data_IF_866647734646
#
_entry.id   IF_866647734646
#
_cell.length_a   1.000
_cell.length_b   1.000
_cell.length_c   1.000
_cell.angle_alpha   90.00
_cell.angle_beta   90.00
_cell.angle_gamma   90.00
#
_symmetry.space_group_name_H-M   'P 1'
#
loop_
_entity.id
_entity.type
_entity.pdbx_description
1 polymer ?
#
# COMPACT_ATOMS: atom_id res chain seq x y z
N UNK A 1 21.93 -9.29 5.14
CA UNK A 1 22.85 -10.82 5.60
C UNK A 1 23.63 -10.89 4.44
N UNK A 2 22.74 -11.16 3.33
CA UNK A 2 23.17 -11.92 1.86
C UNK A 2 24.64 -10.94 1.67
N UNK A 3 24.30 -9.40 1.68
CA UNK A 3 25.69 -8.59 1.27
C UNK A 3 27.17 -9.03 2.22
N UNK A 4 26.33 -9.37 3.40
CA UNK A 4 27.37 -9.16 4.66
C UNK A 4 28.18 -10.48 4.54
N UNK A 5 27.84 -11.46 3.83
CA UNK A 5 28.13 -13.05 3.79
C UNK A 5 29.29 -12.82 2.52
N UNK A 6 28.86 -11.47 1.46
CA UNK A 6 29.61 -11.83 0.27
C UNK A 6 30.57 -11.20 0.62
N UNK A 7 30.82 -10.17 1.39
CA UNK A 7 31.61 -8.83 1.44
C UNK A 7 33.06 -9.19 2.37
N UNK A 8 32.47 -10.62 2.97
CA UNK A 8 33.77 -10.75 4.49
C UNK A 8 35.05 -11.30 3.66
N UNK A 9 36.29 -10.66 3.74
CA UNK A 9 37.23 -11.42 2.83
C UNK A 9 37.53 -12.63 3.32
N UNK A 10 37.88 -12.68 4.86
CA UNK A 10 37.60 -14.04 5.58
C UNK A 10 36.63 -15.13 4.87
N UNK A 11 35.90 -15.06 4.88
CA UNK A 11 34.92 -15.97 3.93
C UNK A 11 35.21 -16.34 2.92
N UNK A 12 35.67 -15.18 1.90
CA UNK A 12 35.76 -15.23 0.55
C UNK A 12 36.94 -16.15 0.90
N UNK A 13 38.06 -16.02 1.33
CA UNK A 13 39.08 -16.68 1.28
C UNK A 13 39.00 -18.49 1.59
N UNK A 14 38.41 -18.39 2.49
CA UNK A 14 37.48 -20.06 3.19
C UNK A 14 36.95 -20.40 1.88
N UNK A 15 35.92 -19.85 1.44
CA UNK A 15 35.11 -20.85 0.06
C UNK A 15 36.44 -20.81 -0.92
N UNK A 16 37.26 -19.91 -1.16
CA UNK A 16 38.39 -20.34 -2.09
C UNK A 16 39.01 -21.68 -1.75
N UNK A 17 39.73 -21.73 -0.75
CA UNK A 17 40.47 -22.97 0.25
C UNK A 17 39.50 -24.23 -0.26
N UNK A 18 38.08 -23.99 0.23
CA UNK A 18 37.37 -25.11 -0.09
C UNK A 18 37.22 -25.56 -1.89
N UNK A 19 37.17 -24.37 -2.60
CA UNK A 19 37.20 -25.13 -4.04
C UNK A 19 38.46 -25.48 -4.42
N UNK A 20 39.83 -24.75 -3.63
CA UNK A 20 40.93 -25.31 -4.35
C UNK A 20 40.80 -27.10 -3.52
N UNK A 21 40.41 -27.23 -2.46
CA UNK A 21 40.62 -28.77 -1.72
C UNK A 21 39.51 -29.96 -2.60
N UNK A 22 38.79 -29.28 -3.19
CA UNK A 22 37.69 -30.40 -4.06
C UNK A 22 37.97 -30.35 -5.35
N UNK A 23 38.76 -29.58 -5.73
CA UNK A 23 39.64 -30.01 -7.23
C UNK A 23 41.05 -30.57 -6.79
N UNK A 24 41.34 -30.80 -6.04
CA UNK A 24 43.19 -31.23 -5.55
C UNK A 24 43.20 -32.33 -5.68
N UNK A 25 43.56 -33.14 -6.44
CA UNK A 25 44.49 -35.17 -6.62
C UNK A 25 45.67 -35.25 -5.81
N UNK A 26 45.98 -36.52 -5.00
CA UNK A 26 44.53 -36.80 -3.84
C UNK A 26 43.70 -36.25 -3.50
N UNK A 27 42.25 -36.29 -3.17
CA UNK A 27 41.12 -35.27 -3.03
C UNK A 27 41.31 -36.12 -1.55
N UNK A 28 41.99 -34.74 -0.27
CA UNK A 28 41.88 -35.15 1.41
C UNK A 28 40.36 -34.60 1.85
N UNK A 29 39.68 -35.53 2.03
CA UNK A 29 38.46 -35.20 2.58
C UNK A 29 38.61 -34.18 4.24
N UNK A 30 39.54 -34.82 5.16
CA UNK A 30 39.91 -34.32 5.90
C UNK A 30 39.95 -33.16 6.35
N UNK A 31 41.02 -32.54 5.23
CA UNK A 31 41.28 -30.90 5.34
C UNK A 31 40.10 -30.40 4.54
N UNK A 32 38.84 -30.91 3.30
CA UNK A 32 37.91 -30.40 3.13
C UNK A 32 36.94 -29.94 4.30
N UNK A 33 36.80 -31.41 5.36
CA UNK A 33 35.79 -31.17 6.24
C UNK A 33 36.14 -29.74 7.53
N UNK A 34 37.40 -29.37 7.92
CA UNK A 34 37.59 -28.57 8.61
C UNK A 34 38.08 -27.29 7.92
N UNK A 35 37.73 -27.36 6.41
CA UNK A 35 37.31 -25.71 5.85
C UNK A 35 36.02 -25.62 5.63
N UNK A 36 35.03 -26.50 6.20
CA UNK A 36 34.00 -26.47 5.88
C UNK A 36 33.49 -26.46 7.35
N UNK A 37 34.20 -26.25 8.61
CA UNK A 37 33.49 -26.71 9.65
C UNK A 37 34.07 -24.55 10.09
N UNK A 38 35.03 -24.46 9.67
CA UNK A 38 35.92 -23.15 9.75
C UNK A 38 34.69 -22.20 8.51
N UNK A 39 34.40 -22.36 7.66
CA UNK A 39 32.91 -21.65 6.72
C UNK A 39 31.83 -21.97 7.81
N UNK A 40 31.25 -22.51 8.20
CA UNK A 40 29.87 -22.55 9.25
C UNK A 40 30.76 -21.37 10.29
N UNK A 41 31.68 -21.71 11.00
CA UNK A 41 31.76 -20.80 12.44
C UNK A 41 31.57 -19.63 12.19
N UNK A 42 32.81 -19.17 10.69
CA UNK A 42 32.59 -18.08 10.50
C UNK A 42 31.14 -17.35 9.82
N UNK A 43 30.56 -17.54 9.82
CA UNK A 43 29.03 -17.39 9.28
C UNK A 43 28.22 -17.30 10.43
N UNK A 44 28.42 -18.10 11.66
CA UNK A 44 28.48 -18.18 12.99
C UNK A 44 27.95 -16.98 13.75
N UNK A 45 29.99 -16.66 13.99
CA UNK A 45 30.21 -15.40 14.11
C UNK A 45 29.80 -14.30 13.51
N UNK A 46 29.70 -13.97 12.10
CA UNK A 46 29.50 -12.72 11.39
C UNK A 46 27.98 -12.82 11.93
N UNK A 47 26.98 -13.84 11.80
CA UNK A 47 25.81 -13.84 12.63
C UNK A 47 25.35 -13.29 13.27
N UNK A 48 26.30 -13.66 14.39
CA UNK A 48 26.25 -13.03 15.93
C UNK A 48 26.70 -11.81 15.89
N UNK A 49 27.50 -11.51 15.51
CA UNK A 49 28.42 -9.53 15.43
C UNK A 49 27.36 -8.92 14.85
N UNK A 50 26.36 -9.34 13.64
CA UNK A 50 25.10 -8.40 13.05
C UNK A 50 23.97 -8.57 13.92
N UNK A 51 23.47 -9.48 14.69
CA UNK A 51 22.09 -9.53 15.47
C UNK A 51 22.64 -8.46 16.96
N UNK A 52 24.11 -8.57 17.62
CA UNK A 52 24.57 -7.86 18.26
C UNK A 52 24.69 -5.58 17.99
N UNK A 53 24.85 -5.81 16.82
CA UNK A 53 24.61 -4.11 15.74
C UNK A 53 23.42 -3.86 15.39
N UNK A 54 22.54 -5.36 14.79
CA UNK A 54 21.30 -4.95 14.65
C UNK A 54 20.54 -6.01 15.12
N UNK A 55 19.75 -6.11 16.86
CA UNK A 55 18.88 -6.73 16.96
C UNK A 55 17.84 -7.00 16.14
N UNK A 56 17.57 -8.35 16.15
CA UNK A 56 16.51 -8.82 15.10
C UNK A 56 15.06 -8.22 15.76
N UNK A 57 13.65 -8.28 15.12
CA UNK A 57 12.24 -8.38 15.36
C UNK A 57 12.08 -6.63 15.79
N UNK A 58 12.01 -5.56 14.85
CA UNK A 58 11.53 -4.32 15.63
C UNK A 58 10.24 -4.40 15.48
N UNK A 59 9.54 -3.51 16.14
CA UNK A 59 10.12 -2.23 17.01
C UNK A 59 10.51 -2.99 18.55
N UNK A 60 11.76 -2.67 19.17
CA UNK A 60 11.79 -2.55 20.34
C UNK A 60 12.96 -1.44 21.09
N UNK A 61 13.38 -1.74 22.12
CA UNK A 61 13.94 -0.83 22.86
C UNK A 61 14.79 0.01 21.92
N UNK A 62 15.99 -0.70 20.99
CA UNK A 62 17.10 0.08 20.51
C UNK A 62 16.82 0.50 19.21
N UNK A 63 15.30 -0.11 19.04
CA UNK A 63 14.64 0.00 17.45
C UNK A 63 13.14 0.45 17.57
N UNK A 64 12.76 1.93 17.95
CA UNK A 64 11.52 1.95 17.67
C UNK A 64 11.32 3.44 16.44
N UNK A 65 12.72 3.31 15.77
CA UNK A 65 11.87 4.22 14.77
C UNK A 65 12.48 3.50 13.56
N UNK A 66 11.70 4.09 12.37
CA UNK A 66 11.85 3.84 10.97
C UNK A 66 11.28 4.97 10.29
N UNK A 67 11.82 5.16 9.19
CA UNK A 67 11.69 6.20 7.92
C UNK A 67 10.57 5.86 7.16
N UNK A 68 10.05 5.83 6.67
CA UNK A 68 8.71 5.81 5.92
C UNK A 68 9.74 5.91 4.46
N UNK A 69 9.91 4.78 3.75
CA UNK A 69 10.19 5.33 2.22
C UNK A 69 8.94 5.00 1.20
N UNK A 70 9.68 5.71 0.05
CA UNK A 70 8.70 5.73 -1.17
C UNK A 70 7.18 7.34 -0.68
N UNK A 71 7.85 7.83 -0.12
CA UNK A 71 7.21 9.38 -0.37
C UNK A 71 7.88 10.57 0.63
N UNK A 72 7.83 10.80 -0.26
CA UNK A 72 8.33 12.55 0.30
C UNK A 72 7.22 13.53 1.01
N UNK A 73 7.20 14.70 2.13
CA UNK A 73 7.05 16.36 2.11
C UNK A 73 7.89 16.73 0.97
N UNK A 74 6.93 17.83 -0.04
CA UNK A 74 7.62 19.17 -0.54
C UNK A 74 8.17 20.02 0.54
N UNK A 75 8.92 20.84 0.82
CA UNK A 75 9.31 21.80 1.61
C UNK A 75 8.86 23.06 1.27
N UNK A 76 7.77 23.66 2.19
CA UNK A 76 7.11 25.02 1.96
C UNK A 76 7.47 25.65 2.72
N UNK A 77 6.95 26.38 3.90
CA UNK A 77 7.14 27.26 4.55
C UNK A 77 7.96 26.59 5.66
N UNK A 78 7.45 25.48 5.98
CA UNK A 78 7.89 24.32 6.83
C UNK A 78 7.81 23.25 6.57
N UNK A 79 8.69 22.00 7.08
CA UNK A 79 9.65 22.40 7.71
C UNK A 79 10.62 22.74 7.62
N UNK A 80 11.78 22.77 7.77
CA UNK A 80 12.98 23.67 7.72
C UNK A 80 14.37 22.81 8.43
N UNK A 81 15.65 23.05 7.81
CA UNK A 81 16.54 21.87 7.79
C UNK A 81 16.95 21.75 9.46
N UNK A 82 17.17 20.46 9.76
CA UNK A 82 17.27 20.55 11.13
C UNK A 82 15.79 19.69 12.53
N UNK A 83 14.55 20.50 11.47
CA UNK A 83 13.36 19.98 12.08
C UNK A 83 13.15 18.79 12.24
N UNK A 84 12.93 18.16 13.67
CA UNK A 84 12.10 16.67 14.05
C UNK A 84 10.68 17.16 14.65
N UNK A 85 9.62 17.27 13.54
CA UNK A 85 8.17 17.82 14.18
C UNK A 85 7.45 16.92 14.42
N UNK A 86 6.49 16.58 15.34
CA UNK A 86 5.24 15.73 15.61
C UNK A 86 4.24 15.94 14.13
N UNK A 87 3.82 15.46 13.61
CA UNK A 87 3.07 15.63 12.59
C UNK A 87 1.22 15.18 13.11
N UNK A 88 1.03 13.68 13.59
CA UNK A 88 -0.16 13.03 13.49
C UNK A 88 0.28 11.36 14.82
N UNK A 89 -0.64 11.25 15.04
CA UNK A 89 -0.90 9.97 15.93
C UNK A 89 -1.46 8.56 14.77
N UNK A 90 -1.18 7.53 14.79
CA UNK A 90 -1.95 6.87 14.20
C UNK A 90 -1.77 5.21 14.57
N UNK A 91 -2.33 4.81 15.96
CA UNK A 91 -2.53 3.75 16.52
C UNK A 91 -1.48 3.84 17.79
N UNK A 92 -0.51 2.79 16.92
CA UNK A 92 0.74 2.71 17.96
C UNK A 92 1.97 3.60 17.24
N UNK A 93 1.60 4.28 15.94
CA UNK A 93 2.95 5.47 15.93
C UNK A 93 2.60 6.93 15.83
N UNK A 94 3.55 7.22 16.36
CA UNK A 94 3.71 8.65 16.52
C UNK A 94 4.83 9.25 15.08
N UNK A 95 3.89 9.90 14.82
CA UNK A 95 4.83 10.51 12.94
C UNK A 95 5.00 11.87 13.00
N UNK A 96 6.61 11.64 12.63
CA UNK A 96 7.35 13.05 12.61
C UNK A 96 7.87 13.25 11.26
N UNK A 97 7.73 14.68 10.93
CA UNK A 97 8.73 15.11 9.67
C UNK A 97 10.13 15.50 10.12
N UNK A 98 10.77 15.03 9.09
CA UNK A 98 12.29 14.67 9.72
C UNK A 98 13.16 15.61 8.36
N UNK A 99 13.33 16.79 8.63
CA UNK A 99 14.21 16.87 7.39
C UNK A 99 16.00 17.40 7.51
N UNK A 100 16.43 16.11 7.11
CA UNK A 100 18.24 16.22 7.40
C UNK A 100 18.74 17.42 6.73
N UNK A 101 19.04 16.80 5.63
CA UNK A 101 20.12 17.46 4.93
C UNK A 101 20.26 18.78 4.22
N UNK A 102 18.68 18.90 3.50
CA UNK A 102 18.58 20.23 2.91
C UNK A 102 17.08 20.57 2.82
N UNK A 103 16.84 21.56 2.46
CA UNK A 103 15.08 22.33 2.64
C UNK A 103 14.75 22.34 1.26
N UNK A 104 15.08 20.48 0.19
CA UNK A 104 14.14 20.19 -1.07
C UNK A 104 13.45 19.41 -0.51
N UNK A 105 13.30 18.32 0.34
CA UNK A 105 12.50 17.63 0.85
C UNK A 105 12.30 16.87 2.38
N UNK A 106 11.61 16.40 2.56
CA UNK A 106 11.38 16.04 4.30
C UNK A 106 10.42 14.64 4.00
N UNK A 107 11.38 13.87 4.83
CA UNK A 107 10.81 12.36 5.50
C UNK A 107 10.12 12.67 5.98
N UNK A 108 9.61 11.63 6.46
CA UNK A 108 8.37 10.70 7.11
C UNK A 108 9.20 9.85 8.56
N UNK A 109 9.47 9.94 9.29
CA UNK A 109 9.42 9.05 10.50
C UNK A 109 8.64 8.79 11.55
N UNK A 110 8.20 7.14 11.58
CA UNK A 110 7.55 6.84 12.29
C UNK A 110 8.26 6.10 13.87
N UNK A 111 7.51 6.81 14.90
CA UNK A 111 7.93 6.68 16.15
C UNK A 111 6.93 5.06 16.79
N UNK A 112 7.34 3.81 16.98
CA UNK A 112 6.44 2.86 17.47
C UNK A 112 6.72 2.45 18.11
N UNK A 113 5.40 2.07 19.39
CA UNK A 113 4.50 1.42 20.47
C UNK A 113 5.46 0.01 20.30
N UNK A 114 6.35 -0.44 21.11
CA UNK A 114 6.77 -1.88 21.47
C UNK A 114 5.37 -2.47 21.59
N UNK A 115 4.32 -2.10 22.20
CA UNK A 115 2.95 -2.97 22.21
C UNK A 115 2.79 -3.79 21.09
N UNK A 116 2.90 -3.04 19.82
CA UNK A 116 2.49 -3.49 18.41
C UNK A 116 2.65 -4.98 18.59
N UNK A 117 3.81 -5.63 18.99
CA UNK A 117 4.24 -6.88 19.18
C UNK A 117 2.86 -7.62 19.68
N UNK A 118 2.28 -7.61 20.48
CA UNK A 118 0.92 -7.82 20.72
C UNK A 118 -0.37 -7.86 20.36
N UNK A 119 -0.84 -7.27 19.07
CA UNK A 119 -1.47 -6.92 18.08
C UNK A 119 -1.46 -8.26 17.10
N UNK A 120 -2.45 -8.25 16.93
CA UNK A 120 -2.94 -9.46 15.61
C UNK A 120 -2.17 -9.42 14.21
N UNK A 121 -2.51 -7.72 14.07
CA UNK A 121 -2.28 -6.90 12.49
C UNK A 121 -1.91 -5.84 12.78
N UNK A 122 -0.67 -5.42 12.85
CA UNK A 122 -0.47 -4.04 12.55
C UNK A 122 -0.46 -3.50 11.22
N UNK A 123 -2.24 -2.58 11.10
CA UNK A 123 -2.21 -1.66 10.32
C UNK A 123 -0.96 -0.55 10.38
N UNK A 124 -0.37 -0.70 9.26
CA UNK A 124 0.95 0.73 9.86
C UNK A 124 -0.03 1.91 8.76
N UNK A 125 0.87 2.98 9.30
CA UNK A 125 0.68 4.51 8.77
C UNK A 125 1.27 4.31 7.11
N UNK A 126 1.97 3.86 6.68
CA UNK A 126 2.39 3.70 5.04
C UNK A 126 1.45 3.16 4.36
N UNK A 127 1.01 2.14 5.04
CA UNK A 127 -0.08 1.53 4.10
C UNK A 127 -1.54 2.23 3.89
N UNK A 128 -1.65 2.15 5.24
CA UNK A 128 -3.35 3.06 5.56
C UNK A 128 -2.82 4.87 4.46
N UNK A 129 -1.95 5.21 4.08
CA UNK A 129 -1.93 6.29 3.18
C UNK A 129 -1.80 5.98 2.12
N UNK A 130 -1.26 4.80 1.45
CA UNK A 130 -1.15 4.45 0.00
C UNK A 130 -2.92 4.34 -0.19
N UNK A 131 -3.48 3.54 1.07
CA UNK A 131 -4.73 3.24 0.90
C UNK A 131 -5.74 4.09 0.59
N UNK A 132 -5.36 5.28 1.31
CA UNK A 132 -6.49 6.74 1.34
C UNK A 132 -5.73 7.58 -0.05
N UNK A 133 -4.38 7.81 -0.65
CA UNK A 133 -4.35 8.70 -1.76
C UNK A 133 -4.77 7.62 -2.91
N UNK A 134 -4.80 6.67 -2.94
CA UNK A 134 -5.53 5.90 -3.84
C UNK A 134 -6.67 5.38 -4.51
N UNK A 135 -7.72 5.72 -3.07
CA UNK A 135 -9.00 6.41 -3.22
C UNK A 135 -9.15 8.16 -3.19
N UNK A 136 -8.73 8.96 -2.71
CA UNK A 136 -8.83 10.16 -3.21
C UNK A 136 -8.10 10.58 -4.90
N UNK A 137 -7.40 9.50 -5.39
CA UNK A 137 -7.12 9.23 -6.99
C UNK A 137 -7.42 8.31 -7.85
N UNK A 138 -9.13 8.36 -7.28
CA UNK A 138 -9.83 7.43 -8.43
C UNK A 138 -8.60 6.14 -8.58
N UNK A 139 -8.19 5.29 -8.06
CA UNK A 139 -7.91 4.34 -8.44
C UNK A 139 -5.97 4.47 -9.27
N UNK A 140 -6.30 5.63 -10.19
CA UNK A 140 -5.59 5.97 -10.73
C UNK A 140 -3.85 5.85 -10.61
N UNK A 141 -3.60 6.34 -9.36
CA UNK A 141 -1.96 6.10 -8.64
C UNK A 141 -1.78 6.35 -7.23
N UNK A 142 -1.24 5.14 -6.70
CA UNK A 142 -0.95 5.54 -5.26
C UNK A 142 0.96 5.37 -4.85
N UNK A 143 1.25 5.54 -4.28
CA UNK A 143 2.47 5.09 -4.02
C UNK A 143 2.45 3.70 -3.29
N UNK A 144 4.11 3.77 -3.56
CA UNK A 144 4.16 2.25 -2.95
C UNK A 144 5.23 2.47 -1.51
N UNK A 145 4.62 2.25 -0.04
CA UNK A 145 5.41 2.79 1.02
C UNK A 145 6.34 1.30 1.37
N UNK A 146 7.07 1.44 2.31
CA UNK A 146 8.02 0.65 3.06
C UNK A 146 8.75 0.74 4.42
N UNK A 147 8.73 0.59 5.70
CA UNK A 147 9.60 1.47 6.71
C UNK A 147 11.03 0.49 6.62
N UNK A 148 11.79 1.55 7.12
CA UNK A 148 13.39 1.23 6.66
C UNK A 148 13.49 1.61 8.10
N UNK A 149 13.87 0.55 9.11
CA UNK A 149 14.25 0.87 10.46
C UNK A 149 15.51 1.36 10.60
N UNK A 150 15.39 2.24 12.23
CA UNK A 150 16.74 3.01 12.34
C UNK A 150 16.58 2.68 13.69
N UNK A 151 17.81 1.99 13.65
CA UNK A 151 18.54 1.38 15.13
C UNK A 151 19.27 3.22 16.14
N UNK A 152 18.90 2.96 17.02
CA UNK A 152 19.31 4.20 17.95
C UNK A 152 19.27 5.20 17.67
N UNK A 153 18.19 5.96 16.57
CA UNK A 153 17.78 7.02 15.75
C UNK A 153 18.08 8.35 16.97
N UNK A 154 18.85 9.12 15.98
CA UNK A 154 19.19 10.54 16.63
C UNK A 154 18.51 11.49 16.05
N UNK A 155 17.77 11.91 15.94
CA UNK A 155 17.05 13.39 15.18
C UNK A 155 17.82 14.42 14.67
N UNK A 156 19.34 14.62 15.61
CA UNK A 156 20.31 15.58 15.51
C UNK A 156 21.32 15.14 14.59
N UNK A 157 21.76 13.62 14.46
CA UNK A 157 22.56 12.88 13.24
C UNK A 157 21.82 13.20 11.79
N UNK A 158 22.85 13.45 10.85
CA UNK A 158 22.70 13.63 9.20
C UNK A 158 22.06 12.00 9.12
N UNK A 159 21.11 12.38 8.08
CA UNK A 159 20.83 10.38 7.08
C UNK A 159 21.50 9.60 6.91
N UNK A 160 23.20 10.28 6.84
CA UNK A 160 24.06 8.87 6.26
C UNK A 160 25.05 9.09 7.36
N UNK A 161 24.71 9.20 8.77
CA UNK A 161 25.44 9.17 10.04
C UNK A 161 24.53 7.91 10.87
N UNK A 162 23.17 7.60 10.51
CA UNK A 162 22.34 7.23 11.26
C UNK A 162 22.29 5.83 10.97
N UNK A 163 21.83 4.76 11.86
CA UNK A 163 22.59 3.18 11.64
C UNK A 163 21.20 2.54 11.24
N UNK A 164 20.84 2.88 10.26
CA UNK A 164 19.93 2.17 9.40
C UNK A 164 19.89 0.27 9.86
N UNK A 165 18.83 -0.49 9.58
CA UNK A 165 18.51 -1.46 9.88
C UNK A 165 18.61 -2.44 8.17
N UNK A 166 19.11 -3.97 8.09
CA UNK A 166 18.85 -4.15 6.52
C UNK A 166 18.09 -3.43 5.71
N UNK A 167 18.19 -3.13 4.75
CA UNK A 167 17.12 -2.94 4.04
C UNK A 167 15.63 -3.98 3.49
N UNK A 168 15.21 -3.44 3.55
CA UNK A 168 13.78 -4.12 3.28
C UNK A 168 13.74 -4.92 1.90
N UNK A 169 13.51 -6.25 1.95
CA UNK A 169 13.64 -6.97 0.63
C UNK A 169 12.24 -6.56 -0.49
N UNK A 170 11.98 -4.91 -0.36
CA UNK A 170 11.23 -4.90 -1.29
C UNK A 170 11.80 -2.66 -1.61
N UNK A 171 13.34 -2.83 -2.17
CA UNK A 171 13.90 -0.90 -2.36
C UNK A 171 13.11 -1.14 -3.76
N UNK A 172 12.21 -0.47 -3.67
CA UNK A 172 11.93 1.09 -4.80
C UNK A 172 12.15 2.26 -4.20
N UNK A 173 14.14 2.86 -4.67
CA UNK A 173 14.50 3.88 -4.17
C UNK A 173 14.40 4.48 -5.22
N UNK A 174 13.92 4.33 -6.46
CA UNK A 174 14.00 5.16 -7.18
C UNK A 174 12.20 5.33 -7.83
N UNK A 175 11.79 6.42 -7.60
CA UNK A 175 10.44 7.19 -7.95
C UNK A 175 9.60 7.66 -6.36
N UNK A 176 9.97 7.99 -5.33
CA UNK A 176 9.97 8.57 -3.95
C UNK A 176 8.54 8.98 -4.72
N UNK A 177 7.54 9.30 -4.29
CA UNK A 177 6.37 10.46 -4.68
C UNK A 177 6.39 11.52 -3.99
N UNK A 178 6.40 12.86 -4.10
CA UNK A 178 6.69 14.01 -3.78
C UNK A 178 5.30 14.74 -3.34
N UNK A 179 4.79 14.82 -2.42
CA UNK A 179 3.42 15.13 -1.87
C UNK A 179 3.49 16.49 -0.88
N UNK A 180 2.15 16.80 -0.76
CA UNK A 180 2.41 18.02 0.15
C UNK A 180 1.78 18.08 1.79
N UNK A 181 2.18 18.82 2.84
CA UNK A 181 2.01 18.69 3.63
C UNK A 181 0.32 18.44 3.87
N UNK A 182 -0.40 19.30 3.19
CA UNK A 182 -1.14 19.93 2.93
C UNK A 182 -2.47 18.47 2.37
N UNK A 183 -1.48 17.73 1.73
CA UNK A 183 -2.20 16.54 0.39
C UNK A 183 -2.91 15.49 1.84
N UNK A 184 -2.03 15.32 3.30
CA UNK A 184 -2.69 15.00 4.05
C UNK A 184 -3.84 15.33 5.10
N UNK A 185 -3.78 16.34 5.21
CA UNK A 185 -5.59 17.21 5.76
C UNK A 185 -6.37 16.67 4.32
N UNK A 186 -6.01 16.97 3.38
CA UNK A 186 -7.23 16.41 1.77
C UNK A 186 -7.78 14.89 2.18
N UNK A 187 -6.40 14.06 2.71
CA UNK A 187 -7.19 12.79 2.77
C UNK A 187 -7.42 12.47 3.89
N UNK A 188 -7.38 13.41 5.11
CA UNK A 188 -7.72 12.93 6.51
C UNK A 188 -8.61 12.31 7.02
N UNK A 189 -10.37 12.58 6.16
CA UNK A 189 -11.75 11.42 6.05
C UNK A 189 -11.01 10.34 5.95
N UNK A 190 -10.79 9.70 5.30
CA UNK A 190 -10.11 9.02 4.32
C UNK A 190 -9.73 7.72 5.63
N UNK A 191 -8.16 8.60 6.03
CA UNK A 191 -7.40 8.47 7.00
C UNK A 191 -7.99 7.85 8.59
N UNK A 192 -8.81 8.62 8.63
CA UNK A 192 -9.82 8.10 9.99
C UNK A 192 -10.26 7.24 9.67
N UNK A 193 -11.39 6.97 8.88
CA UNK A 193 -12.23 5.85 8.72
C UNK A 193 -11.50 4.43 8.75
N UNK A 194 -10.33 4.38 7.83
CA UNK A 194 -9.08 3.60 7.94
C UNK A 194 -8.78 2.95 9.10
N UNK A 195 -8.30 4.06 9.60
CA UNK A 195 -8.26 3.88 11.45
C UNK A 195 -9.00 3.15 11.76
N UNK A 196 -10.55 4.06 12.00
CA UNK A 196 -11.66 3.58 13.15
C UNK A 196 -12.30 2.05 12.41
N UNK A 197 -12.47 1.89 11.13
CA UNK A 197 -13.29 0.54 10.86
C UNK A 197 -12.00 -0.21 9.81
N UNK A 198 -11.62 -1.66 10.70
CA UNK A 198 -11.40 -2.39 9.81
C UNK A 198 -12.48 -2.95 9.23
N UNK A 199 -13.55 -3.17 8.63
CA UNK A 199 -13.84 -3.40 7.35
C UNK A 199 -13.87 -2.68 6.42
N UNK A 200 -13.69 -0.90 7.00
CA UNK A 200 -13.42 -0.88 5.78
C UNK A 200 -12.34 -0.39 5.34
N UNK A 201 -11.11 -0.92 6.39
CA UNK A 201 -9.69 -0.96 5.69
C UNK A 201 -9.56 -2.25 4.84
N UNK A 202 -10.09 -3.04 5.35
CA UNK A 202 -10.20 -4.64 4.34
C UNK A 202 -10.45 -4.30 3.36
N UNK A 203 -11.81 -3.95 3.29
CA UNK A 203 -12.34 -3.12 1.85
C UNK A 203 -11.43 -2.72 0.72
N UNK A 204 -10.78 -1.46 0.94
CA UNK A 204 -10.12 -1.25 0.72
C UNK A 204 -8.97 -1.43 -0.05
N UNK A 205 -8.36 -1.92 1.32
CA UNK A 205 -7.28 -3.00 0.62
C UNK A 205 -7.62 -4.14 -0.39
N UNK A 206 -8.42 -5.00 -0.27
CA UNK A 206 -8.99 -5.72 -1.21
C UNK A 206 -9.05 -5.24 -2.73
N UNK A 207 -9.61 -3.91 -2.43
CA UNK A 207 -10.22 -3.05 -3.79
C UNK A 207 -8.85 -2.87 -4.60
N UNK A 208 -7.45 -2.50 -4.03
CA UNK A 208 -6.47 -2.03 -4.19
C UNK A 208 -5.34 -3.30 -4.85
N UNK A 209 -5.52 -4.50 -4.00
CA UNK A 209 -5.41 -5.63 -4.58
C UNK A 209 -5.50 -5.74 -6.16
N UNK A 210 -7.50 -5.70 -6.28
CA UNK A 210 -7.73 -6.37 -7.37
C UNK A 210 -7.55 -5.08 -8.90
N UNK A 211 -6.93 -3.88 -8.55
CA UNK A 211 -6.65 -2.90 -8.86
C UNK A 211 -5.18 -3.46 -9.28
N UNK A 212 -4.03 -3.74 -8.67
CA UNK A 212 -2.83 -4.02 -8.79
C UNK A 212 -2.83 -5.50 -9.86
N UNK A 213 -3.68 -6.54 -10.01
CA UNK A 213 -4.39 -7.70 -10.44
C UNK A 213 -4.68 -6.82 -12.03
N UNK A 214 -5.42 -6.34 -12.31
CA UNK A 214 -6.14 -5.60 -13.12
C UNK A 214 -6.67 -4.47 -13.59
N UNK A 215 -5.17 -3.74 -13.83
CA UNK A 215 -5.57 -2.35 -13.96
C UNK A 215 -6.50 -2.01 -15.25
N UNK A 216 -7.11 -0.69 -15.25
CA UNK A 216 -7.82 0.11 -16.39
C UNK A 216 -8.33 1.63 -15.47
N UNK A 217 -8.78 2.17 -16.69
CA UNK A 217 -8.61 3.56 -15.81
C UNK A 217 -10.10 3.23 -15.10
N UNK A 218 -10.85 3.71 -13.76
CA UNK A 218 -11.99 3.45 -13.63
C UNK A 218 -12.70 5.05 -13.95
N UNK A 219 -12.18 6.03 -14.09
CA UNK A 219 -12.75 6.77 -14.78
C UNK A 219 -13.86 6.90 -16.16
N UNK A 220 -12.98 6.71 -17.13
CA UNK A 220 -13.46 5.92 -18.11
C UNK A 220 -14.35 4.50 -17.48
N UNK A 221 -14.22 3.78 -16.78
CA UNK A 221 -15.47 3.02 -16.59
C UNK A 221 -16.66 3.46 -15.95
N UNK A 222 -16.75 4.81 -15.47
CA UNK A 222 -17.79 5.62 -14.88
C UNK A 222 -18.92 6.07 -16.22
N UNK A 223 -18.40 6.54 -17.67
CA UNK A 223 -18.60 7.06 -17.94
C UNK A 223 -19.25 6.38 -19.02
N UNK A 224 -20.45 6.61 -20.39
CA UNK A 224 -20.63 6.45 -21.22
C UNK A 224 -19.31 5.79 -22.77
N UNK A 225 -19.54 4.66 -23.25
CA UNK A 225 -18.63 4.44 -24.25
C UNK A 225 -18.13 5.26 -25.18
N UNK A 226 -19.11 6.38 -25.60
CA UNK A 226 -18.87 7.49 -26.46
C UNK A 226 -18.06 8.47 -25.79
N UNK A 227 -18.06 8.70 -24.38
CA UNK A 227 -16.62 8.97 -24.01
C UNK A 227 -15.68 8.90 -23.13
N UNK A 228 -15.29 7.64 -23.13
CA UNK A 228 -13.75 7.13 -22.68
C UNK A 228 -12.71 7.48 -23.42
N UNK A 229 -12.17 7.94 -22.82
CA UNK A 229 -10.83 8.13 -23.42
C UNK A 229 -9.29 7.11 -23.62
N UNK A 230 -9.86 6.18 -22.71
CA UNK A 230 -8.72 4.77 -22.99
C UNK A 230 -9.62 3.32 -23.60
N UNK A 231 -8.59 2.93 -24.21
CA UNK A 231 -9.20 1.93 -24.66
C UNK A 231 -9.24 0.67 -23.59
N UNK A 232 -10.72 -0.16 -23.64
CA UNK A 232 -11.24 -1.26 -22.68
C UNK A 232 -11.13 -2.53 -23.57
N UNK A 233 -10.67 -2.33 -24.77
CA UNK A 233 -10.50 -3.80 -25.67
C UNK A 233 -10.25 -5.52 -24.53
N UNK A 234 -11.48 -6.08 -25.32
CA UNK A 234 -10.32 -7.60 -24.99
C UNK A 234 -9.30 -7.65 -25.11
N UNK A 235 -8.33 -8.29 -24.36
CA UNK A 235 -7.01 -8.49 -24.33
C UNK A 235 -6.87 -10.05 -25.88
N UNK A 236 -5.84 -9.50 -26.75
CA UNK A 236 -5.61 -10.21 -27.26
C UNK A 236 -4.89 -11.67 -27.08
N UNK A 237 -5.47 -12.58 -28.26
CA UNK A 237 -5.21 -14.13 -27.67
C UNK A 237 -3.82 -14.48 -27.30
N UNK A 238 -2.17 -14.06 -27.44
CA UNK A 238 -1.56 -14.15 -26.72
C UNK A 238 -1.27 -13.27 -25.63
N UNK A 239 -2.12 -12.28 -25.54
CA UNK A 239 -2.19 -11.64 -23.96
C UNK A 239 -2.89 -12.58 -22.78
N UNK A 240 -3.82 -13.51 -23.22
CA UNK A 240 -5.05 -14.09 -22.56
C UNK A 240 -4.24 -15.11 -21.65
N UNK A 241 -3.05 -15.65 -21.62
CA UNK A 241 -2.25 -16.24 -21.08
C UNK A 241 -2.31 -16.05 -19.38
N UNK A 242 -1.80 -14.68 -19.20
CA UNK A 242 -1.24 -14.18 -18.16
C UNK A 242 -2.52 -12.91 -17.67
N UNK A 243 -3.50 -12.23 -18.97
CA UNK A 243 -4.40 -11.54 -18.52
C UNK A 243 -5.81 -12.51 -17.53
N UNK A 244 -6.32 -13.48 -18.01
CA UNK A 244 -7.52 -13.89 -17.38
C UNK A 244 -7.20 -14.32 -16.01
N UNK A 245 -5.47 -15.19 -15.86
CA UNK A 245 -5.57 -15.42 -14.09
C UNK A 245 -5.76 -14.11 -12.87
N UNK A 246 -5.42 -13.06 -14.17
CA UNK A 246 -5.27 -11.84 -13.24
C UNK A 246 -6.54 -10.83 -13.14
N UNK A 247 -7.22 -11.02 -14.14
CA UNK A 247 -8.71 -11.04 -13.94
C UNK A 247 -9.64 -11.99 -13.18
N UNK A 248 -9.38 -13.23 -12.82
CA UNK A 248 -10.00 -13.65 -12.11
C UNK A 248 -9.37 -13.46 -10.74
N UNK A 249 -8.04 -12.76 -10.56
CA UNK A 249 -7.96 -12.76 -9.09
C UNK A 249 -8.54 -11.61 -8.55
N UNK A 250 -8.55 -10.80 -9.53
CA UNK A 250 -9.19 -8.93 -9.62
C UNK A 250 -10.51 -9.15 -9.71
N UNK A 251 -11.88 -10.20 -9.76
CA UNK A 251 -12.85 -10.28 -9.37
C UNK A 251 -13.09 -10.87 -7.95
N UNK A 252 -12.41 -11.71 -7.54
CA UNK A 252 -11.92 -12.30 -6.21
C UNK A 252 -11.63 -11.12 -5.34
N UNK A 253 -10.87 -10.27 -5.84
CA UNK A 253 -10.70 -9.49 -4.31
C UNK A 253 -11.54 -8.03 -4.59
N UNK A 254 -12.11 -7.78 -5.45
CA UNK A 254 -13.17 -6.71 -5.61
C UNK A 254 -14.33 -7.36 -5.19
N UNK A 255 -14.80 -8.73 -5.04
CA UNK A 255 -16.21 -9.19 -4.07
C UNK A 255 -16.21 -9.29 -2.95
N UNK A 256 -14.45 -9.66 -2.61
CA UNK A 256 -13.89 -9.73 -0.95
C UNK A 256 -14.23 -7.94 -0.53
N UNK A 257 -13.85 -7.06 -1.10
CA UNK A 257 -14.18 -5.47 -0.75
C UNK A 257 -15.58 -5.67 -0.74
N UNK A 258 -16.50 -6.10 -1.60
CA UNK A 258 -17.98 -5.54 -1.28
C UNK A 258 -18.55 -6.24 -0.20
N UNK A 259 -17.98 -8.01 -0.13
CA UNK A 259 -18.78 -8.87 1.06
C UNK A 259 -17.80 -8.16 2.47
N UNK A 260 -16.47 -7.37 2.66
CA UNK A 260 -16.47 -6.89 3.89
C UNK A 260 -17.45 -5.77 4.38
N UNK A 261 -17.67 -4.99 3.52
CA UNK A 261 -19.12 -4.27 4.00
C UNK A 261 -20.11 -4.48 3.83
N UNK A 262 -21.11 -5.48 2.78
CA UNK A 262 -22.13 -5.84 2.50
C UNK A 262 -22.33 -7.26 3.24
N UNK A 263 -21.39 -8.22 3.52
CA UNK A 263 -21.43 -9.42 3.71
C UNK A 263 -21.93 -10.48 2.45
N UNK A 264 -21.68 -11.11 3.18
CA UNK A 264 -22.73 -12.53 1.73
C UNK A 264 -23.87 -12.07 1.42
N UNK A 265 -24.12 -12.15 -0.02
CA UNK A 265 -25.83 -12.05 -0.03
C UNK A 265 -26.48 -13.43 0.22
N UNK A 266 -27.41 -13.44 1.27
CA UNK A 266 -28.38 -14.52 1.64
C UNK A 266 -28.82 -15.06 0.56
N UNK A 267 -29.62 -16.00 0.46
CA UNK A 267 -30.60 -16.88 -0.30
C UNK A 267 -31.90 -15.68 -0.40
N UNK A 268 -31.98 -15.13 -2.16
CA UNK A 268 -32.98 -14.45 -2.69
C UNK A 268 -34.55 -15.47 -2.31
N UNK A 269 -34.58 -16.11 -2.28
CA UNK A 269 -36.17 -16.86 -2.87
C UNK A 269 -37.10 -16.11 -1.78
N UNK A 270 -36.13 -15.91 -0.31
CA UNK A 270 -37.51 -15.76 1.02
C UNK A 270 -37.41 -14.23 1.27
N UNK A 271 -38.72 -13.68 1.14
CA UNK A 271 -38.77 -12.06 1.45
C UNK A 271 -38.51 -12.01 2.43
N UNK A 272 -38.29 -12.64 3.32
CA UNK A 272 -37.51 -12.07 5.38
C UNK A 272 -36.15 -12.02 4.66
N UNK A 273 -35.25 -13.02 4.27
CA UNK A 273 -33.74 -12.72 3.96
C UNK A 273 -33.34 -11.90 2.76
N UNK A 274 -34.25 -11.60 1.55
CA UNK A 274 -33.81 -10.26 1.08
C UNK A 274 -33.59 -9.41 2.31
N UNK A 275 -34.88 -8.71 2.43
CA UNK A 275 -35.25 -7.81 3.46
C UNK A 275 -33.90 -7.27 4.42
N UNK A 276 -33.59 -8.77 4.82
CA UNK A 276 -32.64 -8.24 5.54
C UNK A 276 -31.38 -8.19 4.87
N UNK A 277 -31.56 -8.41 3.54
CA UNK A 277 -30.26 -7.68 2.89
C UNK A 277 -29.73 -6.27 2.52
N UNK A 278 -31.16 -5.84 1.91
CA UNK A 278 -31.81 -4.44 1.69
C UNK A 278 -31.47 -3.62 3.27
N UNK A 279 -31.86 -3.88 4.17
CA UNK A 279 -31.68 -3.40 5.91
C UNK A 279 -29.64 -2.95 5.99
N UNK A 280 -29.48 -4.36 5.65
CA UNK A 280 -27.58 -3.88 5.25
C UNK A 280 -27.11 -3.26 5.17
N UNK A 281 -27.90 -3.06 3.25
CA UNK A 281 -27.64 -1.97 2.47
C UNK A 281 -27.33 -0.95 2.42
N UNK A 282 -29.50 -0.66 3.17
CA UNK A 282 -29.56 0.79 4.01
C UNK A 282 -28.79 0.97 5.06
N UNK A 283 -28.13 0.23 5.75
CA UNK A 283 -26.82 0.87 7.00
C UNK A 283 -25.43 1.17 6.31
N UNK A 284 -25.38 0.08 5.49
CA UNK A 284 -23.47 0.31 4.86
C UNK A 284 -23.59 1.85 4.08
N UNK A 285 -24.49 1.86 3.28
CA UNK A 285 -23.81 2.52 2.10
C UNK A 285 -25.10 3.68 1.43
N UNK A 286 -25.29 4.57 0.93
CA UNK A 286 -25.86 5.43 0.50
C UNK A 286 -26.34 5.16 -1.21
N UNK A 287 -26.97 3.64 -0.72
CA UNK A 287 -27.29 3.74 -3.06
C UNK A 287 -28.59 3.10 -2.40
N UNK A 288 -29.47 3.37 -3.38
CA UNK A 288 -30.70 2.45 -3.60
C UNK A 288 -30.32 1.37 -4.54
N UNK A 289 -30.17 0.44 -4.04
CA UNK A 289 -30.45 -0.58 -4.32
C UNK A 289 -31.04 -1.21 -5.29
N UNK A 290 -32.19 -0.69 -5.84
CA UNK A 290 -32.73 -0.99 -7.12
C UNK A 290 -32.76 0.12 -8.23
N UNK A 291 -31.85 0.38 -7.80
CA UNK A 291 -31.54 1.97 -9.46
C UNK A 291 -30.15 0.81 -10.23
N UNK A 292 -30.62 1.11 -10.96
CA UNK A 292 -29.87 0.27 -12.20
C UNK A 292 -28.35 0.87 -12.01
N UNK A 293 -26.92 -0.31 -11.68
CA UNK A 293 -25.93 -0.47 -12.11
C UNK A 293 -25.38 0.51 -13.28
N UNK A 294 -25.15 1.18 -13.89
CA UNK A 294 -24.72 1.62 -15.53
C UNK A 294 -23.83 0.58 -15.68
N UNK A 295 -24.35 0.07 -17.49
CA UNK A 295 -23.40 -0.65 -17.92
C UNK A 295 -23.43 -2.02 -17.73
N UNK A 296 -24.51 -2.45 -17.01
CA UNK A 296 -25.08 -3.79 -17.35
C UNK A 296 -26.40 -4.06 -17.16
N UNK A 297 -27.61 -3.06 -16.74
CA UNK A 297 -28.74 -3.15 -17.23
C UNK A 297 -29.43 -3.85 -16.18
N UNK A 298 -28.49 -4.33 -14.90
CA UNK A 298 -29.16 -4.96 -13.68
C UNK A 298 -29.46 -3.81 -13.03
N UNK A 299 -30.15 -3.88 -11.88
CA UNK A 299 -30.07 -3.25 -10.56
C UNK A 299 -28.73 -3.36 -9.76
N UNK A 300 -28.26 -2.73 -8.83
CA UNK A 300 -27.53 -2.49 -7.86
C UNK A 300 -27.47 -4.09 -6.71
N UNK A 301 -29.28 -4.50 -6.36
CA UNK A 301 -29.01 -5.64 -5.83
C UNK A 301 -29.10 -6.90 -6.79
N UNK A 302 -28.97 -7.17 -7.74
CA UNK A 302 -29.42 -8.16 -8.70
C UNK A 302 -28.01 -8.24 -9.26
N UNK A 303 -26.85 -7.06 -9.50
CA UNK A 303 -25.69 -7.23 -9.70
C UNK A 303 -24.74 -7.71 -8.41
N UNK A 304 -25.31 -7.60 -7.41
CA UNK A 304 -24.50 -8.12 -6.24
C UNK A 304 -24.92 -9.30 -6.32
N UNK A 305 -25.47 -10.17 -6.69
CA UNK A 305 -25.89 -11.35 -6.35
C UNK A 305 -25.02 -12.33 -7.50
N UNK A 306 -25.01 -11.60 -8.41
CA UNK A 306 -24.26 -11.60 -9.91
C UNK A 306 -23.06 -11.84 -9.42
N UNK A 307 -22.65 -11.00 -8.69
CA UNK A 307 -21.18 -11.03 -8.20
C UNK A 307 -20.13 -12.00 -7.97
N UNK A 308 -21.36 -12.21 -6.78
CA UNK A 308 -20.92 -13.87 -5.62
C UNK A 308 -21.32 -15.20 -6.87
N UNK A 309 -21.84 -15.09 -7.57
CA UNK A 309 -21.97 -16.29 -9.00
C UNK A 309 -20.67 -16.04 -10.11
N UNK A 310 -20.06 -14.97 -9.90
CA UNK A 310 -19.44 -14.42 -10.65
C UNK A 310 -17.50 -14.82 -10.08
N UNK A 311 -17.83 -14.37 -8.83
CA UNK A 311 -16.69 -14.68 -7.83
C UNK A 311 -16.47 -16.36 -7.69
N UNK A 312 -17.89 -17.09 -7.48
CA UNK A 312 -17.69 -18.46 -7.37
C UNK A 312 -16.97 -19.10 -8.75
N UNK A 313 -17.55 -18.84 -9.78
CA UNK A 313 -16.84 -19.28 -11.00
C UNK A 313 -15.08 -19.27 -11.31
N UNK A 314 -14.81 -17.45 -10.64
CA UNK A 314 -13.57 -17.50 -11.04
C UNK A 314 -12.43 -17.72 -9.77
N UNK A 315 -12.98 -18.69 -8.72
CA UNK A 315 -12.25 -19.28 -7.60
C UNK A 315 -12.38 -20.27 -7.79
N UNK A 316 -13.19 -20.96 -8.73
CA UNK A 316 -13.01 -22.77 -8.81
C UNK A 316 -12.82 -22.89 -10.33
N UNK A 317 -12.22 -22.39 -11.05
CA UNK A 317 -11.71 -22.35 -12.29
C UNK A 317 -10.61 -23.55 -12.14
N UNK A 318 -10.95 -25.05 -11.73
CA UNK A 318 -10.16 -26.43 -11.53
C UNK A 318 -9.34 -26.60 -12.70
N UNK A 319 -8.58 -25.65 -12.97
CA UNK A 319 -7.03 -26.09 -13.71
C UNK A 319 -7.38 -25.97 -15.24
N UNK A 320 -8.05 -25.27 -15.15
CA UNK A 320 -9.09 -24.65 -16.87
C UNK A 320 -9.01 -23.15 -17.17
N UNK A 321 -8.49 -22.87 -18.12
CA UNK A 321 -8.37 -21.38 -18.31
C UNK A 321 -10.09 -20.61 -18.79
N UNK A 322 -10.96 -20.47 -18.10
CA UNK A 322 -12.35 -20.02 -18.75
C UNK A 322 -12.64 -18.89 -19.56
N UNK A 323 -12.68 -18.92 -21.09
CA UNK A 323 -12.56 -18.13 -22.03
C UNK A 323 -13.74 -17.10 -21.98
N UNK A 324 -14.67 -17.88 -21.20
CA UNK A 324 -16.01 -16.67 -21.10
C UNK A 324 -15.80 -15.81 -20.52
N UNK A 325 -14.65 -15.07 -19.37
CA UNK A 325 -14.51 -14.09 -18.76
C UNK A 325 -13.87 -13.43 -19.31
N UNK A 326 -14.51 -12.16 -19.74
CA UNK A 326 -13.71 -11.25 -20.48
C UNK A 326 -13.67 -9.88 -19.34
N UNK A 327 -12.70 -8.82 -19.84
CA UNK A 327 -11.81 -7.96 -19.43
C UNK A 327 -13.32 -7.11 -19.04
N UNK A 328 -14.62 -6.42 -19.89
CA UNK A 328 -15.71 -6.51 -19.27
C UNK A 328 -16.44 -6.61 -18.00
N UNK A 329 -16.27 -7.90 -17.52
CA UNK A 329 -16.95 -8.49 -16.60
C UNK A 329 -15.80 -7.99 -15.44
N UNK A 330 -14.56 -7.94 -15.58
CA UNK A 330 -13.92 -7.97 -14.50
C UNK A 330 -13.78 -6.43 -14.11
N UNK A 331 -13.69 -5.25 -15.38
CA UNK A 331 -14.00 -4.01 -14.90
C UNK A 331 -15.19 -3.54 -14.06
N UNK A 332 -16.32 -4.47 -14.35
CA UNK A 332 -17.86 -4.06 -13.65
C UNK A 332 -17.57 -4.07 -12.78
N UNK A 333 -16.67 -5.80 -12.29
CA UNK A 333 -16.96 -6.31 -10.59
C UNK A 333 -16.08 -4.96 -10.17
N UNK A 334 -15.06 -4.58 -10.65
CA UNK A 334 -14.02 -3.44 -9.95
C UNK A 334 -14.53 -2.11 -9.73
N UNK A 335 -15.39 -2.25 -10.52
CA UNK A 335 -16.19 -0.60 -10.63
C UNK A 335 -17.53 -0.64 -9.59
N UNK A 336 -17.86 -2.30 -9.41
CA UNK A 336 -19.17 -2.46 -8.20
C UNK A 336 -18.27 -1.51 -7.02
N UNK A 337 -17.34 -3.03 -6.90
CA UNK A 337 -16.89 -2.41 -5.67
C UNK A 337 -16.12 -1.57 -5.15
N UNK A 338 -15.87 -0.45 -6.26
CA UNK A 338 -15.65 1.01 -5.79
C UNK A 338 -16.40 1.76 -5.50
N UNK A 339 -17.62 1.51 -6.56
CA UNK A 339 -18.84 2.49 -5.72
C UNK A 339 -19.56 2.36 -4.95
N UNK A 340 -19.18 0.78 -4.20
CA UNK A 340 -19.67 0.68 -2.66
C UNK A 340 -18.46 1.00 -2.03
N UNK A 341 -17.41 0.59 -2.09
CA UNK A 341 -16.74 1.57 -0.83
C UNK A 341 -16.51 2.96 -1.01
N UNK A 342 -17.23 3.93 -2.07
CA UNK A 342 -17.05 5.49 -1.78
C UNK A 342 -18.31 5.41 -1.31
N UNK A 343 -19.78 5.10 -1.49
CA UNK A 343 -20.73 5.22 -1.16
C UNK A 343 -20.37 5.12 0.46
N UNK A 344 -20.36 3.53 0.64
CA UNK A 344 -19.36 3.67 2.87
C UNK A 344 -18.68 4.72 3.06
N UNK A 345 -17.68 5.06 1.97
CA UNK A 345 -17.00 6.44 3.15
C UNK A 345 -17.97 7.33 3.09
N UNK A 346 -18.22 7.83 1.67
CA UNK A 346 -19.41 8.93 1.74
C UNK A 346 -20.39 9.13 3.88
N UNK A 347 -20.75 8.01 3.80
CA UNK A 347 -21.77 7.89 4.45
C UNK A 347 -21.51 8.27 6.15
N UNK A 348 -19.93 7.37 6.21
CA UNK A 348 -19.44 6.94 7.59
C UNK A 348 -18.44 7.91 7.57
N UNK A 349 -18.06 8.57 7.26
CA UNK A 349 -16.92 9.85 7.16
C UNK A 349 -16.64 10.84 8.14
N UNK A 350 -16.38 11.11 8.87
CA UNK A 350 -16.18 12.52 9.24
C UNK A 350 -15.79 13.40 8.98
N UNK A 351 -16.72 14.75 8.86
CA UNK A 351 -15.84 15.90 8.59
C UNK A 351 -14.56 16.16 8.66
N UNK A 352 -13.58 16.88 7.96
CA UNK A 352 -12.11 16.50 7.56
C UNK A 352 -11.85 17.81 9.14
N UNK A 353 -12.10 18.53 9.78
CA UNK A 353 -11.53 19.18 11.09
C UNK A 353 -11.92 18.27 12.05
N UNK A 354 -12.84 17.52 12.30
CA UNK A 354 -13.35 16.22 13.00
C UNK A 354 -12.23 15.20 13.04
N UNK A 355 -11.52 14.72 11.53
CA UNK A 355 -10.95 13.66 11.79
C UNK A 355 -9.67 13.94 11.72
N UNK A 356 -8.68 15.23 11.31
CA UNK A 356 -7.72 15.68 12.13
C UNK A 356 -7.72 16.04 13.32
N UNK A 357 -8.93 16.10 14.22
CA UNK A 357 -8.74 15.87 15.90
C UNK A 357 -8.85 14.76 16.39
N UNK A 358 -9.48 13.93 15.65
CA UNK A 358 -9.10 12.71 16.09
C UNK A 358 -8.04 11.78 16.00
N UNK A 359 -7.04 12.43 14.93
CA UNK A 359 -6.07 11.22 14.44
C UNK A 359 -4.52 12.45 15.00
N UNK A 360 -4.95 13.61 15.98
CA UNK A 360 -4.51 14.09 16.50
C UNK A 360 -3.23 15.16 15.59
N UNK A 361 -3.56 15.15 14.33
CA UNK A 361 -2.73 16.16 13.73
C UNK A 361 -2.37 17.54 14.32
N UNK A 362 -1.00 18.04 13.56
CA UNK A 362 -0.74 18.93 13.67
C UNK A 362 -0.85 20.12 13.22
N UNK A 363 -1.75 20.62 13.75
CA UNK A 363 -2.61 21.95 12.74
C UNK A 363 -1.38 23.25 12.36
N UNK A 364 -0.15 23.48 13.25
CA UNK A 364 0.64 24.06 12.66
C UNK A 364 0.85 24.14 11.26
N UNK A 365 1.40 22.82 11.22
CA UNK A 365 1.83 22.37 10.00
C UNK A 365 0.85 22.38 8.86
N UNK A 366 -0.25 22.21 9.21
CA UNK A 366 -1.10 22.08 8.10
C UNK A 366 -1.54 23.84 7.80
N UNK A 367 -1.36 24.26 8.03
CA UNK A 367 -1.71 25.69 8.41
C UNK A 367 -0.71 26.56 7.75
N UNK A 368 0.32 25.98 7.84
CA UNK A 368 1.67 26.21 7.33
C UNK A 368 1.72 26.54 5.72
N UNK A 369 0.80 25.86 5.32
CA UNK A 369 0.59 25.79 3.54
C UNK A 369 -0.39 26.37 3.17
N UNK A 370 -0.54 27.57 2.39
CA UNK A 370 -2.02 28.26 1.86
C UNK A 370 -2.68 26.98 0.32
N UNK A 371 -3.97 27.07 0.86
CA UNK A 371 -4.49 26.68 0.08
C UNK A 371 -4.50 26.83 -1.40
N UNK A 372 -4.18 27.96 -1.39
CA UNK A 372 -3.54 28.71 -2.81
C UNK A 372 -1.82 28.22 -3.62
N UNK A 373 -1.44 27.95 -2.85
CA UNK A 373 -0.49 27.41 -2.89
C UNK A 373 0.16 26.52 -4.57
N UNK A 374 0.37 27.50 -5.29
CA UNK A 374 0.95 26.84 -6.75
C UNK A 374 2.17 26.23 -6.59
N UNK A 375 2.89 25.33 -6.83
CA UNK A 375 4.31 25.34 -7.13
C UNK A 375 5.12 26.53 -7.67
N UNK A 376 6.52 27.18 -7.66
CA UNK A 376 7.43 28.01 -8.33
C UNK A 376 7.36 27.29 -9.54
N UNK A 377 6.81 26.06 -10.22
CA UNK A 377 6.71 25.50 -11.64
C UNK A 377 5.59 25.57 -12.20
N UNK A 378 4.47 25.50 -11.35
CA UNK A 378 3.34 26.12 -11.98
C UNK A 378 3.17 27.25 -12.02
N UNK A 379 3.57 28.33 -10.92
CA UNK A 379 3.70 30.12 -11.47
C UNK A 379 4.67 30.16 -12.40
N UNK A 380 5.53 29.53 -13.16
CA UNK A 380 6.54 29.71 -14.03
C UNK A 380 5.90 29.54 -15.80
N UNK A 381 4.90 28.42 -15.47
CA UNK A 381 4.51 28.02 -16.63
C UNK A 381 2.97 28.20 -16.82
N UNK A 382 2.76 29.36 -16.39
CA UNK A 382 1.38 29.86 -16.32
C UNK A 382 1.54 31.14 -16.96
N UNK A 383 2.71 31.19 -17.51
CA UNK A 383 2.96 32.76 -18.79
C UNK A 383 3.23 32.36 -20.25
N UNK A 384 3.16 30.54 -20.53
CA UNK A 384 3.62 29.93 -21.51
C UNK A 384 2.75 28.87 -22.08
N UNK A 385 1.48 29.20 -21.46
CA UNK A 385 0.16 28.35 -22.37
C UNK A 385 -1.34 29.05 -22.85
N UNK A 386 -0.86 29.47 -24.12
CA UNK A 386 -2.44 30.29 -24.32
C UNK A 386 -3.50 29.12 -24.36
N UNK A 387 -4.34 29.26 -23.18
CA UNK A 387 -5.84 28.25 -23.06
C UNK A 387 -6.38 29.39 -24.49
N UNK A 388 -6.63 28.46 -25.83
CA UNK A 388 -7.94 29.13 -26.45
C UNK A 388 -8.99 29.03 -25.98
N UNK A 389 -9.65 30.04 -26.09
CA UNK A 389 -11.41 30.33 -25.64
C UNK A 389 -12.03 29.04 -26.08
#
# INVERSE_FOLDING_TARGET
>A
MSRILSDDSALNQLHKAAAVQLLAEPHDPGQLNKILESINLRKQELVGQFKEKFPPDPPHRECRHAELRGVKFQNGTLPRKGDYRYLLTWGHEKLHLWTHTKNSYTGLVAEVDESVNSVDIWRTFGEALKLAIALNRGLESFPQTSYQWIYRFDPSLDRSEQHYGPEPSSVYDEGAEIIRIRQIYEVSSQLELLQRSEPFFVAVQNLIVAMENHQFCQDCALVSPERRMHDHSEPEKWEQVIALPKMETAIVQATRAVEGLLGQPGDRSTPQKRSRVEDRWQEAVDINCDEVFSGTGMSYLDYYYFLFNLRGSSAHSRGFLSFSLTRQLAVQAQTFAWKIVIAHFQKHRLAAEDAVEALKMNQDLIESEPESWSTPLTAENKHDIPFAQ
#
